data_IF_243152063669
#
_entry.id   IF_243152063669
#
_cell.length_a   1.000
_cell.length_b   1.000
_cell.length_c   1.000
_cell.angle_alpha   90.00
_cell.angle_beta   90.00
_cell.angle_gamma   90.00
#
_symmetry.space_group_name_H-M   'P 1'
#
loop_
_entity.id
_entity.type
_entity.pdbx_description
1 polymer ?
#
# COMPACT_ATOMS: atom_id res chain seq x y z
N UNK A 1 -7.80 -10.42 13.93
CA UNK A 1 -8.60 -9.96 12.46
C UNK A 1 -8.14 -10.57 11.71
N UNK A 2 -8.82 -10.98 10.64
CA UNK A 2 -8.42 -12.08 9.78
C UNK A 2 -8.18 -11.18 8.08
N UNK A 3 -6.43 -11.23 7.72
CA UNK A 3 -5.97 -11.02 7.14
C UNK A 3 -5.84 -11.81 5.71
N UNK A 4 -6.55 -11.77 4.45
CA UNK A 4 -6.29 -12.23 3.23
C UNK A 4 -4.99 -11.64 2.68
N UNK A 5 -4.03 -12.38 1.71
CA UNK A 5 -3.14 -12.01 1.06
C UNK A 5 -3.71 -11.84 -0.29
N UNK A 6 -2.82 -10.96 -0.97
CA UNK A 6 -3.38 -10.53 -2.21
C UNK A 6 -2.18 -10.69 -3.31
N UNK A 7 -2.20 -11.43 -4.39
CA UNK A 7 -0.86 -11.69 -5.50
C UNK A 7 -1.10 -10.18 -6.47
N UNK A 8 0.19 -10.42 -6.88
CA UNK A 8 0.95 -9.23 -7.65
C UNK A 8 -0.40 -9.00 -8.88
N UNK A 9 -0.89 -10.02 -9.74
CA UNK A 9 -1.58 -10.08 -11.13
C UNK A 9 -3.01 -9.39 -10.74
N UNK A 10 -3.40 -9.69 -9.42
CA UNK A 10 -5.06 -9.13 -9.26
C UNK A 10 -4.71 -7.93 -8.52
N UNK A 11 -3.90 -7.34 -7.77
CA UNK A 11 -3.49 -6.03 -7.34
C UNK A 11 -3.45 -5.42 -8.41
N UNK A 12 -2.86 -5.60 -9.58
CA UNK A 12 -2.72 -4.51 -10.49
C UNK A 12 -3.93 -4.76 -11.40
N UNK A 13 -4.75 -5.84 -11.46
CA UNK A 13 -6.23 -5.75 -11.99
C UNK A 13 -6.93 -4.28 -11.13
N UNK A 14 -6.94 -4.61 -9.47
CA UNK A 14 -8.03 -3.65 -8.81
C UNK A 14 -7.06 -2.22 -8.97
N UNK A 15 -6.24 -1.98 -9.09
CA UNK A 15 -5.71 -0.69 -9.68
C UNK A 15 -5.41 0.16 -10.66
N UNK A 16 -6.19 -1.05 -11.85
CA UNK A 16 -6.21 -0.31 -12.92
C UNK A 16 -7.77 -0.34 -13.20
N UNK A 17 -9.03 -1.17 -12.56
CA UNK A 17 -10.21 -0.70 -13.21
C UNK A 17 -10.94 -0.10 -12.03
N UNK A 18 -10.38 -0.25 -10.78
CA UNK A 18 -10.88 -0.06 -9.85
C UNK A 18 -10.29 1.20 -8.60
N UNK A 19 -9.50 2.08 -10.31
CA UNK A 19 -8.82 3.23 -9.19
C UNK A 19 -10.20 4.50 -8.67
N UNK A 20 -9.72 4.32 -7.38
CA UNK A 20 -10.55 5.11 -6.40
C UNK A 20 -11.66 4.58 -5.45
N UNK A 21 -11.53 3.14 -6.19
CA UNK A 21 -12.39 2.07 -5.00
C UNK A 21 -11.56 1.51 -3.78
N UNK A 22 -10.32 1.48 -4.02
CA UNK A 22 -9.24 0.84 -2.92
C UNK A 22 -8.39 2.07 -2.86
N UNK A 23 -7.84 1.52 -0.83
CA UNK A 23 -7.07 2.41 -0.44
C UNK A 23 -5.81 1.62 -0.08
N UNK A 24 -4.72 1.85 -0.95
CA UNK A 24 -3.24 1.14 -0.85
C UNK A 24 -2.48 1.96 0.21
N UNK A 25 -1.97 1.23 0.74
CA UNK A 25 -0.89 1.23 1.23
C UNK A 25 0.40 1.04 1.84
N UNK A 26 1.55 2.00 1.82
CA UNK A 26 3.02 1.44 2.08
C UNK A 26 3.41 1.73 3.27
N UNK A 27 3.49 0.53 3.61
CA UNK A 27 4.33 0.09 5.27
C UNK A 27 5.52 0.34 5.49
N UNK A 28 6.26 0.65 4.50
CA UNK A 28 7.71 0.51 4.39
C UNK A 28 8.55 1.96 4.79
N UNK A 29 9.31 1.98 5.59
CA UNK A 29 10.04 3.19 5.68
C UNK A 29 10.24 4.00 4.40
N UNK A 30 10.11 5.39 5.37
CA UNK A 30 9.68 6.38 3.84
C UNK A 30 10.89 6.88 2.90
N UNK A 31 11.93 6.62 3.02
CA UNK A 31 13.25 6.11 2.38
C UNK A 31 13.03 5.58 0.88
N UNK A 32 12.39 4.43 1.45
CA UNK A 32 11.86 3.04 0.64
C UNK A 32 10.84 3.45 -0.45
N UNK A 33 9.96 4.23 0.12
CA UNK A 33 8.80 4.66 -0.41
C UNK A 33 9.09 6.04 -1.45
N UNK A 34 9.72 7.03 -0.83
CA UNK A 34 10.37 7.98 -1.87
C UNK A 34 11.14 7.78 -2.88
N UNK A 35 11.76 6.39 -2.86
CA UNK A 35 12.57 5.90 -3.93
C UNK A 35 11.81 5.10 -5.34
N UNK A 36 10.86 4.46 -4.75
CA UNK A 36 9.72 3.88 -5.30
C UNK A 36 8.55 3.42 -4.15
N UNK A 37 7.58 3.41 -5.12
CA UNK A 37 6.06 3.09 -4.74
C UNK A 37 5.33 2.56 -5.43
N UNK A 38 4.28 1.67 -5.21
CA UNK A 38 3.03 1.68 -6.36
C UNK A 38 2.25 2.57 -6.62
N UNK A 39 2.23 3.16 -7.78
CA UNK A 39 0.86 4.36 -7.97
C UNK A 39 -0.43 4.43 -7.61
N UNK A 40 -0.37 5.85 -6.72
CA UNK A 40 -1.98 5.94 -5.90
C UNK A 40 -1.60 5.54 -4.52
N UNK A 41 -0.29 4.83 -4.03
CA UNK A 41 -0.09 4.70 -3.01
C UNK A 41 -0.07 5.48 -1.66
N UNK A 42 -0.39 5.30 -0.66
CA UNK A 42 -0.16 6.25 0.50
C UNK A 42 1.09 5.59 1.30
N UNK A 43 2.17 6.58 1.81
CA UNK A 43 2.82 6.17 2.62
C UNK A 43 2.39 6.53 4.40
N UNK A 44 2.26 5.12 5.19
CA UNK A 44 1.66 4.94 6.62
C UNK A 44 3.11 4.82 7.11
N UNK A 45 3.52 5.85 8.17
CA UNK A 45 4.63 5.68 9.25
C UNK A 45 4.33 5.21 10.46
N UNK A 46 4.55 3.41 10.64
CA UNK A 46 4.31 2.61 11.80
C UNK A 46 5.34 3.16 12.38
N UNK A 47 6.03 4.12 12.72
CA UNK A 47 7.14 4.33 13.48
C UNK A 47 6.13 3.98 15.34
N UNK A 48 6.43 2.70 15.86
CA UNK A 48 6.01 2.67 16.98
C UNK A 48 5.67 3.33 18.06
N UNK A 49 6.34 5.05 18.21
CA UNK A 49 6.83 5.75 19.17
C UNK A 49 5.03 6.29 19.34
N UNK A 50 4.22 5.83 20.46
CA UNK A 50 3.60 6.24 20.93
C UNK A 50 2.33 5.67 21.59
N UNK A 51 2.57 4.57 22.25
CA UNK A 51 1.95 4.01 23.44
C UNK A 51 2.59 3.74 24.86
#
# INVERSE_FOLDING_TARGET
>A
MKVSSVDCRRLRKIIRKESGSCLIVDCRPYLSFANSSITGSANVNLNTSSI
#
